data_IF_556362266523
#
_entry.id   IF_556362266523
#
_cell.length_a   1.000
_cell.length_b   1.000
_cell.length_c   1.000
_cell.angle_alpha   90.00
_cell.angle_beta   90.00
_cell.angle_gamma   90.00
#
_symmetry.space_group_name_H-M   'P 1'
#
loop_
_entity.id
_entity.type
_entity.pdbx_description
1 polymer ?
#
# COMPACT_ATOMS: atom_id res chain seq x y z
N UNK A 1 -18.46 -21.44 27.05
CA UNK A 1 -17.50 -20.53 26.81
C UNK A 1 -18.55 -20.20 25.50
N UNK A 2 -18.91 -19.12 25.08
CA UNK A 2 -19.52 -19.25 23.73
C UNK A 2 -18.12 -18.71 22.74
N UNK A 3 -18.51 -19.33 21.84
CA UNK A 3 -17.42 -18.78 20.76
C UNK A 3 -17.40 -18.10 20.25
N UNK A 4 -17.27 -16.15 20.21
CA UNK A 4 -17.69 -15.10 19.20
C UNK A 4 -17.94 -15.30 17.35
N UNK A 5 -17.47 -16.42 17.19
CA UNK A 5 -17.90 -16.85 15.56
C UNK A 5 -16.81 -16.14 14.59
N UNK A 6 -16.34 -14.70 15.05
CA UNK A 6 -15.01 -14.15 14.31
C UNK A 6 -13.83 -14.75 14.32
N UNK A 7 -12.89 -14.67 13.41
CA UNK A 7 -11.60 -14.75 13.65
C UNK A 7 -10.66 -13.73 13.62
N UNK A 8 -11.75 -12.29 13.34
CA UNK A 8 -10.86 -10.99 13.23
C UNK A 8 -9.76 -10.92 14.71
N UNK A 9 -9.00 -10.29 14.83
CA UNK A 9 -8.37 -10.11 15.83
C UNK A 9 -8.04 -8.67 15.56
N UNK A 10 -8.83 -7.60 15.64
CA UNK A 10 -8.20 -6.12 15.83
C UNK A 10 -8.31 -5.32 17.12
N UNK A 11 -7.03 -5.69 17.95
CA UNK A 11 -6.63 -5.00 19.13
C UNK A 11 -6.10 -3.46 19.11
N UNK A 12 -7.19 -2.66 19.26
CA UNK A 12 -6.46 -0.96 19.34
C UNK A 12 -4.97 -0.97 19.87
N UNK A 13 -4.53 0.18 18.80
CA UNK A 13 -3.21 0.68 19.68
C UNK A 13 -2.90 0.79 20.90
N UNK A 14 -3.94 1.64 21.35
CA UNK A 14 -3.68 2.00 22.81
C UNK A 14 -3.66 0.58 23.78
N UNK A 15 -4.35 -0.38 22.83
CA UNK A 15 -4.65 -2.08 24.26
C UNK A 15 -3.06 -2.46 23.94
N UNK A 16 -2.53 -2.00 23.31
CA UNK A 16 -0.89 -2.42 22.40
C UNK A 16 -0.19 -2.01 23.25
N UNK A 17 -0.54 -0.51 23.83
CA UNK A 17 0.64 0.12 24.18
C UNK A 17 0.34 -0.03 25.61
N UNK A 18 -0.62 -0.10 26.06
CA UNK A 18 -0.52 -0.50 27.94
C UNK A 18 -0.21 -2.02 27.87
N UNK A 19 -0.36 -2.84 27.22
CA UNK A 19 0.20 -4.22 27.11
C UNK A 19 2.12 -4.35 27.68
N UNK A 20 2.43 -3.46 26.42
CA UNK A 20 3.40 -2.80 26.69
C UNK A 20 4.35 -2.41 27.87
N UNK A 21 3.69 -1.55 27.69
CA UNK A 21 3.76 -0.81 29.91
C UNK A 21 3.82 -2.26 30.63
N UNK A 22 2.41 -3.07 30.60
CA UNK A 22 2.89 -3.89 32.05
C UNK A 22 3.93 -4.76 31.65
N UNK A 23 4.24 -4.95 30.19
CA UNK A 23 5.46 -6.04 30.19
C UNK A 23 6.77 -5.27 30.69
N UNK A 24 6.48 -4.20 30.67
CA UNK A 24 7.77 -3.31 31.35
C UNK A 24 7.71 -2.88 32.99
N UNK A 25 7.10 -3.36 33.73
CA UNK A 25 6.73 -3.27 34.99
C UNK A 25 5.97 -1.81 35.10
N UNK A 26 5.33 -0.83 33.82
CA UNK A 26 5.29 0.30 33.83
C UNK A 26 3.47 0.09 34.21
N UNK A 27 3.14 1.25 34.82
CA UNK A 27 1.66 1.67 34.54
C UNK A 27 1.55 2.90 33.62
N UNK A 28 0.67 2.90 32.81
CA UNK A 28 0.13 3.65 31.86
C UNK A 28 -0.74 5.03 32.85
N UNK A 29 -0.10 5.95 33.41
CA UNK A 29 -0.45 7.22 34.47
C UNK A 29 -1.40 8.24 34.08
N UNK A 30 -1.08 8.81 33.14
CA UNK A 30 -1.36 9.78 32.07
C UNK A 30 -1.60 9.69 30.83
N UNK A 31 -2.54 10.46 30.21
CA UNK A 31 -2.96 10.85 28.50
C UNK A 31 -1.69 11.38 27.69
N UNK A 32 -0.63 11.92 28.39
CA UNK A 32 0.68 12.47 27.54
C UNK A 32 1.46 11.32 27.38
N UNK A 33 1.86 10.32 28.20
CA UNK A 33 2.44 8.97 28.38
C UNK A 33 1.89 8.42 27.00
N UNK A 34 0.58 8.38 27.16
CA UNK A 34 -0.31 7.41 26.04
C UNK A 34 -0.36 8.21 24.60
N UNK A 35 0.09 9.48 24.62
CA UNK A 35 0.67 9.95 23.24
C UNK A 35 1.54 10.15 22.88
N UNK A 36 2.63 10.40 23.68
CA UNK A 36 4.22 10.37 23.40
C UNK A 36 4.25 8.52 22.98
N UNK A 37 4.16 7.33 23.28
CA UNK A 37 4.25 6.17 22.98
C UNK A 37 3.22 6.10 21.55
N UNK A 38 2.37 6.52 21.61
CA UNK A 38 1.77 6.87 19.88
C UNK A 38 2.23 7.38 19.18
N UNK A 39 3.01 8.15 19.51
CA UNK A 39 3.97 8.73 18.71
C UNK A 39 5.66 8.09 17.83
N UNK A 40 5.81 7.35 19.38
CA UNK A 40 6.75 6.53 19.00
C UNK A 40 6.46 5.01 18.47
N UNK A 41 5.31 4.56 18.28
CA UNK A 41 4.71 3.83 17.30
C UNK A 41 4.90 4.01 16.17
N UNK A 42 4.27 4.98 16.12
CA UNK A 42 3.99 5.44 14.41
C UNK A 42 5.65 6.22 13.82
N UNK A 43 6.45 6.47 14.39
CA UNK A 43 7.94 6.58 14.29
C UNK A 43 8.63 5.13 13.99
N UNK A 44 8.53 4.21 15.06
CA UNK A 44 8.86 2.78 14.53
C UNK A 44 8.09 2.40 12.88
N UNK A 45 6.80 2.32 13.24
CA UNK A 45 6.38 1.90 11.97
C UNK A 45 6.86 2.31 10.35
N UNK A 46 6.88 3.63 10.76
CA UNK A 46 7.81 4.42 9.50
C UNK A 46 8.89 4.05 9.31
N UNK A 47 9.71 3.53 9.68
CA UNK A 47 11.05 3.47 10.01
C UNK A 47 11.25 1.94 9.75
N UNK A 48 9.84 0.94 9.35
CA UNK A 48 9.75 -0.42 9.28
C UNK A 48 9.98 -0.10 7.53
N UNK A 49 8.74 0.85 7.26
CA UNK A 49 8.12 0.93 5.69
C UNK A 49 9.33 1.52 5.58
N UNK A 50 10.19 2.30 5.73
CA UNK A 50 11.41 2.41 5.07
C UNK A 50 12.65 1.58 4.86
N UNK A 51 12.57 0.76 5.71
CA UNK A 51 13.22 -0.75 5.55
C UNK A 51 12.65 -1.64 4.72
N UNK A 52 11.56 -1.39 4.20
CA UNK A 52 10.70 -2.80 2.80
C UNK A 52 9.59 -3.06 3.70
N UNK A 53 9.61 -3.34 5.36
CA UNK A 53 8.88 -3.82 6.25
C UNK A 53 7.44 -3.54 6.21
N UNK A 54 6.25 -3.40 4.79
CA UNK A 54 5.44 -2.62 4.36
C UNK A 54 4.20 -3.50 3.95
N UNK A 55 4.13 -4.80 4.12
CA UNK A 55 3.38 -5.80 3.67
C UNK A 55 1.78 -5.45 4.04
N UNK A 56 1.59 -4.85 5.15
CA UNK A 56 0.37 -4.09 5.73
C UNK A 56 -0.18 -2.84 5.03
N UNK A 57 0.27 -2.00 4.28
CA UNK A 57 -0.25 -1.05 3.41
C UNK A 57 -0.12 -1.13 1.76
N UNK A 58 -0.16 -2.52 1.68
CA UNK A 58 0.27 -2.85 0.02
C UNK A 58 -1.40 -3.19 0.14
N UNK A 59 -2.15 -2.75 -1.34
CA UNK A 59 -3.55 -2.94 -1.71
C UNK A 59 -3.38 -3.11 -2.84
N UNK A 60 -4.90 -3.95 -3.46
CA UNK A 60 -4.83 -3.78 -5.35
C UNK A 60 -5.98 -3.19 -5.20
N UNK A 61 -5.74 -2.37 -6.20
CA UNK A 61 -6.54 -0.85 -6.90
C UNK A 61 -6.51 -1.31 -8.28
N UNK A 62 -7.88 -1.22 -9.24
CA UNK A 62 -7.98 -0.85 -10.17
C UNK A 62 -8.13 0.36 -10.79
N UNK A 63 -7.60 0.57 -11.77
CA UNK A 63 -7.97 1.86 -12.60
C UNK A 63 -8.44 1.68 -14.19
N UNK A 64 -9.75 2.45 -14.71
CA UNK A 64 -9.87 2.05 -15.71
C UNK A 64 -9.04 2.68 -17.11
N UNK A 65 -8.50 2.00 -17.79
CA UNK A 65 -7.75 2.78 -18.81
C UNK A 65 -8.14 3.10 -20.00
N UNK A 66 -8.12 4.23 -20.63
CA UNK A 66 -8.98 4.39 -21.75
C UNK A 66 -7.77 4.76 -22.88
N UNK A 67 -8.82 4.99 -23.89
CA UNK A 67 -7.62 4.92 -25.48
C UNK A 67 -6.90 6.57 -25.08
N UNK A 68 -6.32 7.05 -25.37
CA UNK A 68 -5.67 8.13 -25.93
C UNK A 68 -5.18 8.98 -24.81
N UNK A 69 -5.54 8.31 -23.51
CA UNK A 69 -5.00 8.75 -22.11
C UNK A 69 -3.84 8.18 -21.88
N UNK A 70 -2.18 8.81 -21.83
CA UNK A 70 -0.93 7.93 -21.33
C UNK A 70 -1.18 8.60 -19.99
N UNK A 71 -1.54 9.41 -18.80
CA UNK A 71 -1.28 9.26 -18.01
C UNK A 71 -3.02 9.73 -16.86
N UNK A 72 -2.66 9.01 -15.91
CA UNK A 72 -3.68 8.50 -14.66
C UNK A 72 -2.96 9.12 -13.22
N UNK A 73 -4.14 9.83 -13.00
CA UNK A 73 -3.73 10.26 -11.33
C UNK A 73 -3.90 9.27 -10.21
N UNK A 74 -3.60 8.38 -9.54
CA UNK A 74 -3.91 7.80 -8.50
C UNK A 74 -4.49 8.41 -6.88
N UNK A 75 -5.04 7.78 -6.24
CA UNK A 75 -5.04 8.54 -4.90
C UNK A 75 -4.32 9.29 -4.46
N UNK A 76 -4.57 10.56 -3.12
CA UNK A 76 -3.35 10.66 -3.16
C UNK A 76 -2.65 9.74 -1.55
N UNK A 77 -3.47 8.90 -1.27
CA UNK A 77 -2.99 7.34 -0.58
C UNK A 77 -1.75 6.94 -0.93
N UNK A 78 -1.77 7.08 -2.47
CA UNK A 78 -1.05 5.85 -2.92
C UNK A 78 0.47 6.61 -2.82
N UNK A 79 1.58 5.39 -2.60
CA UNK A 79 2.76 6.24 -2.29
C UNK A 79 3.79 5.61 -3.65
N UNK A 80 3.59 4.63 -4.02
CA UNK A 80 3.80 3.89 -5.45
C UNK A 80 3.18 2.91 -5.72
N UNK A 81 3.59 2.70 -7.10
CA UNK A 81 2.85 1.60 -7.27
C UNK A 81 4.25 0.44 -7.77
N UNK A 82 3.84 -1.42 -7.06
CA UNK A 82 4.58 -2.34 -7.41
C UNK A 82 4.71 -3.02 -8.27
N UNK A 83 3.32 -3.49 -8.92
CA UNK A 83 3.27 -3.92 -9.91
C UNK A 83 1.90 -3.34 -10.71
N UNK A 84 1.91 -3.64 -12.31
CA UNK A 84 0.91 -3.63 -12.65
C UNK A 84 0.63 -4.70 -13.76
N UNK A 85 -0.89 -5.39 -14.01
CA UNK A 85 -1.47 -5.77 -14.82
C UNK A 85 -2.01 -4.81 -16.02
N UNK A 86 -2.64 -5.00 -17.26
CA UNK A 86 -3.39 -4.52 -17.71
C UNK A 86 -4.57 -5.92 -18.14
N UNK A 87 -5.87 -6.01 -17.55
CA UNK A 87 -6.75 -7.18 -17.94
C UNK A 87 -7.65 -6.64 -18.97
N UNK A 88 -7.74 -7.85 -19.81
CA UNK A 88 -8.53 -7.77 -20.92
C UNK A 88 -9.45 -8.64 -20.51
N UNK A 89 -10.96 -8.26 -21.34
CA UNK A 89 -12.00 -9.13 -21.63
C UNK A 89 -12.23 -9.32 -22.94
N UNK A 90 -12.52 -10.60 -23.83
CA UNK A 90 -13.32 -10.56 -24.77
C UNK A 90 -13.76 -11.62 -25.29
N UNK A 91 -15.11 -11.34 -25.21
CA UNK A 91 -16.67 -12.11 -25.18
C UNK A 91 -16.08 -13.05 -23.26
N UNK A 92 -16.19 -14.12 -23.16
CA UNK A 92 -15.68 -14.67 -21.67
C UNK A 92 -14.60 -14.79 -20.96
N UNK A 93 -13.76 -14.66 -22.34
CA UNK A 93 -12.27 -14.66 -21.80
C UNK A 93 -11.53 -13.70 -21.13
N UNK A 94 -10.99 -13.86 -20.52
CA UNK A 94 -10.06 -12.58 -19.51
C UNK A 94 -8.77 -12.84 -19.57
N UNK A 95 -8.05 -11.75 -20.14
CA UNK A 95 -6.50 -12.69 -20.35
C UNK A 95 -5.97 -11.06 -19.20
N UNK A 96 -4.73 -11.22 -18.37
CA UNK A 96 -4.06 -10.34 -17.83
C UNK A 96 -2.69 -10.55 -18.18
N UNK A 97 -2.14 -9.28 -18.82
CA UNK A 97 -0.86 -8.81 -19.28
C UNK A 97 0.07 -8.43 -18.37
N UNK A 98 1.22 -8.60 -17.84
CA UNK A 98 1.54 -8.22 -16.52
C UNK A 98 2.04 -6.62 -17.88
N UNK A 99 2.50 -5.47 -16.90
CA UNK A 99 3.10 -4.31 -17.12
C UNK A 99 4.79 -4.45 -16.76
N UNK A 100 5.77 -3.98 -17.33
CA UNK A 100 7.06 -3.62 -17.21
C UNK A 100 7.07 -2.24 -16.65
N UNK A 101 7.62 -2.28 -15.52
CA UNK A 101 7.92 -0.63 -14.77
C UNK A 101 9.30 -0.13 -15.13
N UNK A 102 8.92 0.95 -15.84
CA UNK A 102 10.49 1.62 -16.59
C UNK A 102 11.06 2.58 -15.36
N UNK A 103 12.31 3.01 -15.34
CA UNK A 103 12.33 3.79 -14.53
C UNK A 103 12.70 5.05 -15.20
N UNK A 104 12.89 6.31 -14.84
CA UNK A 104 12.61 7.73 -15.44
C UNK A 104 13.69 8.11 -16.17
N UNK A 105 14.85 7.46 -15.73
CA UNK A 105 15.60 7.65 -17.23
C UNK A 105 15.17 7.04 -18.32
N UNK A 106 15.17 5.37 -18.56
CA UNK A 106 14.50 4.90 -19.35
C UNK A 106 13.01 5.51 -19.98
N UNK A 107 12.54 6.23 -19.19
CA UNK A 107 11.06 6.99 -19.54
C UNK A 107 11.48 8.14 -20.92
N UNK A 108 12.80 8.75 -20.10
CA UNK A 108 12.89 10.01 -20.94
C UNK A 108 13.65 9.91 -22.21
N UNK A 109 14.71 8.03 -22.09
CA UNK A 109 15.25 7.83 -23.39
C UNK A 109 14.17 7.38 -24.52
N UNK A 110 12.62 7.57 -24.17
CA UNK A 110 11.61 6.61 -25.52
C UNK A 110 11.79 8.08 -26.03
N UNK A 111 12.19 7.83 -27.62
CA UNK A 111 12.39 9.32 -28.90
C UNK A 111 10.47 9.26 -29.09
N UNK A 112 9.69 8.78 -28.88
CA UNK A 112 8.38 8.99 -29.22
C UNK A 112 7.36 8.51 -28.81
N UNK A 113 6.77 9.02 -27.31
CA UNK A 113 5.62 9.21 -26.35
C UNK A 113 4.39 9.19 -27.21
N UNK A 114 4.04 9.62 -28.19
CA UNK A 114 2.55 9.76 -28.52
C UNK A 114 2.29 8.49 -29.13
N UNK A 115 2.96 7.30 -29.24
CA UNK A 115 3.13 6.09 -30.02
C UNK A 115 1.44 5.59 -29.25
N UNK A 116 0.01 5.38 -30.27
CA UNK A 116 -0.87 4.55 -29.42
C UNK A 116 -1.10 3.02 -29.86
N UNK A 117 -0.63 2.43 -28.69
CA UNK A 117 -0.29 0.93 -28.63
C UNK A 117 -1.58 0.26 -27.06
N UNK A 118 -1.30 -1.25 -27.39
CA UNK A 118 -1.81 -1.57 -25.93
C UNK A 118 -0.23 -0.89 -25.02
N UNK A 119 -0.77 -1.01 -23.73
CA UNK A 119 0.18 -0.46 -22.64
C UNK A 119 0.84 -2.16 -22.49
N UNK A 120 2.39 -1.47 -22.37
CA UNK A 120 3.43 -2.82 -21.74
C UNK A 120 4.41 -2.36 -20.75
N UNK A 121 4.40 -1.10 -20.85
CA UNK A 121 5.24 -0.64 -19.36
C UNK A 121 4.22 0.55 -19.38
N UNK A 122 4.91 0.98 -17.81
CA UNK A 122 4.12 1.53 -17.00
C UNK A 122 5.60 2.46 -16.56
N UNK A 123 5.29 3.86 -15.49
CA UNK A 123 6.47 4.77 -15.09
C UNK A 123 5.80 5.45 -13.83
#
# INVERSE_FOLDING_TARGET
MAVSGSTNFEPDITEFIEEAYERCGLELRTGYDLRTAIRSANLMLAEWANRGLNQWTISTGTQTVTEGTASYQLGTDVIDVLDAVVRRTVGSTTTDTRLERVSRSEYFNIPNKDTKARPSQFF
#
